data_IF_509176554791
#
_entry.id   IF_509176554791
#
_cell.length_a   1.000
_cell.length_b   1.000
_cell.length_c   1.000
_cell.angle_alpha   90.00
_cell.angle_beta   90.00
_cell.angle_gamma   90.00
#
_symmetry.space_group_name_H-M   'P 1'
#
loop_
_entity.id
_entity.type
_entity.pdbx_description
1 polymer ?
#
# COMPACT_ATOMS: atom_id res chain seq x y z
N UNK A 1 -34.17 20.22 -83.82
CA UNK A 1 -33.86 21.44 -82.63
C UNK A 1 -34.02 20.73 -81.42
N UNK A 2 -33.25 20.43 -81.14
CA UNK A 2 -32.32 19.46 -80.09
C UNK A 2 -31.85 20.68 -79.28
N UNK A 3 -32.71 20.12 -77.79
CA UNK A 3 -32.21 20.85 -76.82
C UNK A 3 -31.07 20.31 -75.76
N UNK A 4 -29.77 20.44 -75.38
CA UNK A 4 -29.02 19.87 -74.39
C UNK A 4 -29.50 20.67 -73.31
N UNK A 5 -29.53 19.47 -71.92
CA UNK A 5 -29.46 20.07 -70.63
C UNK A 5 -28.21 19.31 -70.36
N UNK A 6 -27.63 20.73 -69.28
CA UNK A 6 -26.29 20.21 -68.68
C UNK A 6 -26.45 20.24 -67.43
N UNK A 7 -26.48 18.80 -66.66
CA UNK A 7 -26.60 18.60 -65.65
C UNK A 7 -25.16 19.16 -64.60
N UNK A 8 -25.58 20.44 -63.84
CA UNK A 8 -24.14 20.77 -62.59
C UNK A 8 -24.32 19.63 -61.71
N UNK A 9 -23.54 18.71 -61.49
CA UNK A 9 -22.86 17.84 -60.49
C UNK A 9 -21.76 18.91 -59.62
N UNK A 10 -22.87 19.15 -58.35
CA UNK A 10 -21.93 20.04 -57.33
C UNK A 10 -21.42 19.05 -56.49
N UNK A 11 -20.52 18.51 -56.57
CA UNK A 11 -19.50 17.40 -55.27
C UNK A 11 -19.66 18.44 -54.21
N UNK A 12 -20.25 17.98 -52.81
CA UNK A 12 -19.83 18.78 -52.09
C UNK A 12 -18.91 17.51 -50.88
N UNK A 13 -17.48 18.71 -50.85
CA UNK A 13 -16.40 18.20 -50.04
C UNK A 13 -16.70 18.32 -48.86
N UNK A 14 -17.02 17.21 -47.80
CA UNK A 14 -17.33 17.10 -46.22
C UNK A 14 -15.97 17.09 -45.83
N UNK A 15 -15.35 18.40 -45.44
CA UNK A 15 -13.99 18.47 -44.53
C UNK A 15 -14.42 17.79 -43.13
N UNK A 16 -13.69 17.05 -42.59
CA UNK A 16 -13.87 16.36 -41.51
C UNK A 16 -12.73 16.83 -41.04
N UNK A 17 -13.19 18.28 -40.17
CA UNK A 17 -11.93 18.42 -39.08
C UNK A 17 -11.41 17.39 -37.95
N UNK A 18 -10.39 16.80 -37.76
CA UNK A 18 -9.48 16.24 -37.04
C UNK A 18 -9.53 17.08 -36.09
N UNK A 19 -10.63 17.14 -34.84
CA UNK A 19 -10.34 17.23 -33.55
C UNK A 19 -9.34 16.31 -32.87
N UNK A 20 -8.33 17.14 -32.65
CA UNK A 20 -7.18 16.16 -31.44
C UNK A 20 -7.59 15.88 -30.47
N UNK A 21 -7.79 14.78 -29.75
CA UNK A 21 -7.66 14.60 -28.44
C UNK A 21 -6.73 15.12 -27.90
N UNK A 22 -7.18 16.41 -27.23
CA UNK A 22 -6.25 16.83 -25.61
C UNK A 22 -6.18 15.97 -24.83
N UNK A 23 -4.99 15.09 -24.94
CA UNK A 23 -4.80 14.28 -23.60
C UNK A 23 -4.40 15.45 -23.02
N UNK A 24 -5.59 15.08 -21.99
CA UNK A 24 -5.54 16.18 -20.63
C UNK A 24 -4.65 15.70 -19.90
N UNK A 25 -3.18 15.82 -19.70
CA UNK A 25 -2.14 15.36 -18.68
C UNK A 25 -2.45 16.62 -17.50
N UNK A 26 -2.66 15.57 -16.52
CA UNK A 26 -3.33 15.97 -15.53
C UNK A 26 -1.80 16.38 -15.04
N UNK A 27 -1.40 17.31 -14.99
CA UNK A 27 0.01 18.40 -14.66
C UNK A 27 -0.90 18.04 -12.64
N UNK A 28 -0.61 17.56 -12.12
CA UNK A 28 -0.50 17.14 -10.69
C UNK A 28 0.30 18.62 -10.17
N UNK A 29 -0.10 19.97 -9.83
CA UNK A 29 0.14 20.80 -8.68
C UNK A 29 1.08 20.20 -7.74
N UNK A 30 2.95 20.61 -8.31
CA UNK A 30 3.79 20.14 -6.88
C UNK A 30 3.19 20.81 -5.73
N UNK A 31 2.98 19.87 -4.72
CA UNK A 31 2.41 20.24 -3.47
C UNK A 31 0.85 19.40 -2.75
N UNK A 32 0.53 19.03 -3.59
CA UNK A 32 -0.85 17.77 -3.99
C UNK A 32 -0.49 16.79 -3.11
N UNK A 33 -0.88 16.53 -1.97
CA UNK A 33 -1.07 15.45 -1.10
C UNK A 33 -1.79 14.04 -2.41
N UNK A 34 -1.10 13.17 -2.52
CA UNK A 34 -1.66 12.14 -3.28
C UNK A 34 -2.53 11.14 -2.10
N UNK A 35 -3.72 10.82 -2.12
CA UNK A 35 -4.37 9.88 -1.83
C UNK A 35 -3.83 8.22 -1.61
N UNK A 36 -3.49 7.73 -0.40
CA UNK A 36 -3.05 6.48 -0.57
C UNK A 36 -3.90 5.30 -0.05
N UNK A 37 -3.88 4.21 -1.19
CA UNK A 37 -4.57 2.90 -0.71
C UNK A 37 -3.52 2.08 -0.18
N UNK A 38 -3.54 1.70 1.29
CA UNK A 38 -2.38 0.95 2.08
C UNK A 38 -2.70 -0.33 2.98
N UNK A 39 -2.06 -1.24 2.99
CA UNK A 39 -2.44 -2.64 3.76
C UNK A 39 -1.54 -2.21 5.21
N UNK A 40 -1.88 -2.12 6.17
CA UNK A 40 -1.16 -2.72 7.34
C UNK A 40 -1.29 -4.07 7.89
N UNK A 41 0.03 -4.35 7.90
CA UNK A 41 0.70 -6.02 7.80
C UNK A 41 1.25 -5.99 9.00
N UNK A 42 0.82 -6.68 10.51
CA UNK A 42 0.88 -6.79 11.66
C UNK A 42 1.63 -7.94 12.19
N UNK A 43 2.23 -8.55 12.45
CA UNK A 43 3.09 -9.21 13.11
C UNK A 43 2.75 -9.74 14.76
N UNK A 44 2.00 -10.73 14.88
CA UNK A 44 1.14 -11.06 15.83
C UNK A 44 1.42 -12.66 16.32
N UNK A 45 3.12 -12.83 15.87
CA UNK A 45 3.76 -13.44 16.37
C UNK A 45 4.50 -13.89 18.06
N UNK A 46 4.77 -14.64 18.55
CA UNK A 46 4.97 -14.81 19.44
C UNK A 46 5.93 -13.77 20.25
N UNK A 47 7.29 -13.35 19.63
CA UNK A 47 7.87 -12.72 19.54
C UNK A 47 7.40 -11.03 19.97
N UNK A 48 6.07 -10.63 19.94
CA UNK A 48 5.80 -9.81 20.21
C UNK A 48 4.68 -9.23 21.91
N UNK A 49 4.53 -10.69 22.32
CA UNK A 49 3.89 -10.70 24.13
C UNK A 49 4.08 -9.81 24.23
N UNK A 50 5.42 -9.09 24.25
CA UNK A 50 5.80 -7.94 25.34
C UNK A 50 5.90 -6.60 24.70
N UNK A 51 5.26 -6.74 23.97
CA UNK A 51 5.30 -5.63 22.59
C UNK A 51 4.43 -5.06 21.85
N UNK A 52 2.67 -6.37 22.56
CA UNK A 52 1.66 -5.86 21.89
C UNK A 52 0.72 -4.60 21.89
N UNK A 53 0.76 -4.00 23.00
CA UNK A 53 0.52 -2.29 23.07
C UNK A 53 1.70 -1.39 22.46
N UNK A 54 2.84 -1.65 22.47
CA UNK A 54 3.55 -0.73 21.13
C UNK A 54 3.11 -1.15 19.77
N UNK A 55 2.73 -2.26 19.48
CA UNK A 55 2.36 -2.70 17.98
C UNK A 55 0.69 -2.09 17.84
N UNK A 56 0.34 -2.01 18.24
CA UNK A 56 -1.35 -1.57 18.61
C UNK A 56 -1.44 0.01 18.63
N UNK A 57 -0.25 0.38 19.28
CA UNK A 57 0.11 2.10 19.12
C UNK A 57 0.36 2.45 18.09
N UNK A 58 1.49 1.63 17.38
CA UNK A 58 2.19 2.10 16.08
C UNK A 58 0.69 2.06 14.77
N UNK A 59 0.53 0.43 15.21
CA UNK A 59 -0.78 0.77 13.69
C UNK A 59 -2.44 1.60 14.24
N UNK A 60 -2.45 1.88 15.42
CA UNK A 60 -3.29 3.22 15.89
C UNK A 60 -2.76 4.71 15.05
N UNK A 61 -1.72 4.76 15.33
CA UNK A 61 -1.08 6.37 14.85
C UNK A 61 -0.97 6.36 13.74
N UNK A 62 -0.37 5.29 12.59
CA UNK A 62 -0.67 4.81 11.26
C UNK A 62 -1.82 5.13 10.74
N UNK A 63 -3.15 4.90 11.13
CA UNK A 63 -4.67 5.16 11.19
C UNK A 63 -4.93 6.45 11.10
N UNK A 64 -4.53 7.49 12.49
CA UNK A 64 -5.09 8.12 12.86
C UNK A 64 -4.07 9.65 11.61
N UNK A 65 -3.36 9.62 11.36
CA UNK A 65 -2.72 9.79 10.19
C UNK A 65 -3.19 10.01 8.77
N UNK A 66 -4.47 9.53 8.37
CA UNK A 66 -5.14 9.06 7.45
C UNK A 66 -5.64 10.26 6.97
N UNK A 67 -5.81 10.94 6.10
CA UNK A 67 -6.19 11.87 5.23
C UNK A 67 -7.77 11.40 4.67
N UNK A 68 -9.04 12.68 4.26
CA UNK A 68 -10.28 11.86 4.02
C UNK A 68 -10.34 10.98 2.78
N UNK A 69 -9.28 11.12 1.89
CA UNK A 69 -9.37 10.17 0.69
C UNK A 69 -8.50 9.17 0.71
N UNK A 70 -7.70 9.00 2.09
CA UNK A 70 -7.17 7.84 2.13
C UNK A 70 -7.78 6.62 2.38
N UNK A 71 -7.60 4.91 2.16
CA UNK A 71 -8.19 3.80 2.25
C UNK A 71 -7.14 3.22 2.97
N UNK A 72 -7.77 2.32 4.02
CA UNK A 72 -6.93 0.95 4.29
C UNK A 72 -6.99 -0.34 4.44
N UNK A 73 -6.67 -1.09 4.73
CA UNK A 73 -6.98 -2.76 4.68
C UNK A 73 -6.21 -3.26 6.21
N UNK A 74 -6.45 -4.31 6.82
CA UNK A 74 -5.68 -4.82 8.10
C UNK A 74 -5.62 -6.59 8.16
N UNK A 75 -4.24 -6.95 7.69
CA UNK A 75 -3.52 -7.50 8.05
C UNK A 75 -2.95 -8.61 9.11
N UNK A 76 -2.94 -9.17 9.90
CA UNK A 76 -2.02 -9.63 11.03
C UNK A 76 -1.77 -11.21 10.36
N UNK A 77 -0.31 -11.56 10.94
CA UNK A 77 0.00 -12.80 10.43
C UNK A 77 1.28 -13.55 11.51
N UNK A 78 1.56 -14.71 11.12
CA UNK A 78 2.24 -15.61 11.84
C UNK A 78 2.83 -16.69 11.05
N UNK A 79 2.62 -17.71 10.71
CA UNK A 79 2.62 -18.90 9.63
C UNK A 79 1.82 -18.56 8.49
N UNK A 80 2.02 -18.97 7.87
CA UNK A 80 1.04 -18.93 6.39
C UNK A 80 0.37 -19.00 6.28
N UNK A 81 -0.35 -20.63 7.40
CA UNK A 81 -2.21 -20.56 7.40
C UNK A 81 -2.68 -19.93 8.14
N UNK A 82 -1.78 -18.78 8.92
CA UNK A 82 -2.32 -17.25 9.94
C UNK A 82 -2.19 -16.28 9.27
N UNK A 83 -2.09 -15.95 8.20
CA UNK A 83 -2.56 -14.99 7.82
C UNK A 83 -3.95 -14.27 7.41
N UNK A 84 -4.50 -13.21 7.99
CA UNK A 84 -5.54 -13.17 8.19
C UNK A 84 -6.40 -12.01 8.05
N UNK A 85 -7.03 -11.38 7.12
CA UNK A 85 -7.36 -10.48 6.53
C UNK A 85 -8.42 -9.61 7.72
N UNK A 86 -8.23 -9.12 8.68
CA UNK A 86 -8.93 -8.55 10.10
C UNK A 86 -9.82 -7.17 9.79
N UNK A 87 -9.77 -6.88 8.58
CA UNK A 87 -10.25 -5.32 8.03
C UNK A 87 -10.39 -5.54 6.25
N UNK A 88 -10.99 -5.36 5.73
CA UNK A 88 -10.97 -5.02 4.39
C UNK A 88 -11.19 -3.60 4.17
N UNK A 89 -10.74 -3.19 2.71
CA UNK A 89 -10.77 -1.90 2.81
C UNK A 89 -11.96 -0.77 3.49
N UNK A 90 -11.24 0.39 4.03
CA UNK A 90 -12.47 1.30 4.35
C UNK A 90 -11.76 2.34 4.83
N UNK A 91 -12.67 3.86 4.71
CA UNK A 91 -11.74 5.03 5.03
C UNK A 91 -12.41 5.67 6.31
N UNK A 92 -13.41 4.28 7.12
CA UNK A 92 -13.15 4.83 8.30
C UNK A 92 -12.32 4.68 9.30
N UNK A 93 -11.64 5.52 10.13
CA UNK A 93 -10.84 5.13 10.91
C UNK A 93 -10.99 4.14 12.10
N UNK A 94 -12.36 4.53 12.85
CA UNK A 94 -12.99 3.69 13.77
C UNK A 94 -13.29 2.40 13.03
N UNK A 95 -13.16 1.67 11.93
CA UNK A 95 -13.53 0.27 11.81
C UNK A 95 -11.92 -0.64 11.96
N UNK A 96 -10.59 0.47 11.05
CA UNK A 96 -9.28 -0.04 11.17
C UNK A 96 -8.93 0.70 12.93
N UNK A 97 -9.51 1.01 13.98
CA UNK A 97 -8.89 1.25 15.19
C UNK A 97 -9.37 -0.05 16.07
N UNK A 98 -10.85 -0.83 15.43
CA UNK A 98 -11.31 -1.30 16.02
C UNK A 98 -10.21 -2.61 15.52
N UNK A 99 -10.37 -3.29 14.38
CA UNK A 99 -9.37 -4.43 13.80
C UNK A 99 -8.24 -4.23 14.99
N UNK A 100 -7.13 -2.87 14.91
CA UNK A 100 -5.92 -2.78 15.28
C UNK A 100 -6.49 -3.56 16.78
N UNK A 101 -6.89 -2.84 17.75
CA UNK A 101 -7.21 -2.83 18.98
C UNK A 101 -7.75 -4.29 19.76
N UNK A 102 -7.97 -5.07 18.78
CA UNK A 102 -8.21 -6.60 18.63
C UNK A 102 -7.86 -7.64 18.41
N UNK A 103 -6.61 -6.89 18.09
CA UNK A 103 -5.32 -7.84 17.92
C UNK A 103 -5.27 -8.96 19.08
N UNK A 104 -4.29 -10.23 19.14
CA UNK A 104 -4.15 -11.07 19.96
C UNK A 104 -2.84 -11.59 19.57
N UNK A 105 -1.97 -11.79 20.52
CA UNK A 105 -0.52 -12.96 19.99
C UNK A 105 -1.25 -14.07 19.95
N UNK A 106 -1.10 -14.29 19.00
CA UNK A 106 -1.33 -16.41 18.46
C UNK A 106 0.12 -17.43 18.63
N UNK A 107 1.15 -16.90 18.48
CA UNK A 107 2.21 -17.58 18.48
C UNK A 107 2.81 -18.68 17.26
N UNK A 108 4.10 -18.72 17.15
CA UNK A 108 4.18 -19.19 16.53
C UNK A 108 5.80 -18.63 15.54
N UNK A 109 5.78 -19.43 14.06
CA UNK A 109 7.14 -18.74 12.98
C UNK A 109 6.22 -17.79 12.54
N UNK A 110 7.19 -16.54 11.89
CA UNK A 110 6.63 -15.62 11.21
C UNK A 110 7.54 -15.66 9.69
N UNK A 111 6.25 -15.44 9.02
CA UNK A 111 5.98 -15.72 7.49
C UNK A 111 5.86 -14.54 6.78
N UNK A 112 6.68 -13.36 7.05
CA UNK A 112 7.47 -12.46 6.27
C UNK A 112 6.74 -11.81 4.88
N UNK A 113 7.32 -12.84 3.94
CA UNK A 113 7.39 -12.70 2.43
C UNK A 113 5.74 -13.20 1.85
N UNK A 114 5.38 -14.37 2.68
CA UNK A 114 3.95 -15.12 2.67
C UNK A 114 3.15 -13.65 2.65
N UNK A 115 2.75 -13.29 4.34
CA UNK A 115 1.99 -11.95 4.45
C UNK A 115 2.46 -10.87 3.54
N UNK A 116 3.46 -10.32 3.46
CA UNK A 116 3.60 -8.97 2.41
C UNK A 116 3.33 -9.84 1.24
N UNK A 117 3.42 -10.58 0.56
CA UNK A 117 2.68 -11.49 -0.97
C UNK A 117 0.76 -11.26 -0.82
N UNK A 118 0.32 -11.66 0.23
CA UNK A 118 -0.98 -12.13 0.40
C UNK A 118 -1.64 -10.58 0.45
N UNK A 119 -0.98 -9.18 1.19
CA UNK A 119 -1.32 -8.16 1.41
C UNK A 119 -1.31 -7.50 -0.39
N UNK A 120 -0.06 -7.68 -0.69
CA UNK A 120 -0.04 -7.08 -1.75
C UNK A 120 -1.07 -7.61 -3.28
N UNK A 121 -1.61 -9.17 -3.46
CA UNK A 121 -2.12 -9.87 -3.71
C UNK A 121 -3.50 -8.92 -3.83
N UNK A 122 -4.18 -8.91 -2.34
CA UNK A 122 -5.12 -7.94 -1.88
C UNK A 122 -5.50 -6.83 -2.21
N UNK A 123 -4.34 -6.09 -1.89
CA UNK A 123 -4.31 -4.32 -2.32
C UNK A 123 -4.38 -4.23 -3.78
N UNK A 124 -3.70 -4.96 -4.74
CA UNK A 124 -3.98 -4.91 -6.17
C UNK A 124 -5.12 -5.24 -6.63
N UNK A 125 -5.66 -5.88 -6.40
CA UNK A 125 -7.57 -6.39 -6.92
C UNK A 125 -8.21 -5.97 -6.25
N UNK A 126 -8.10 -4.97 -4.84
CA UNK A 126 -9.45 -4.30 -4.22
C UNK A 126 -9.22 -3.21 -3.87
N UNK A 127 -8.49 -2.30 -4.19
CA UNK A 127 -7.64 -1.22 -4.05
C UNK A 127 -8.73 0.16 -5.61
N UNK A 128 -9.76 1.22 -4.65
CA UNK A 128 -9.98 1.81 -5.84
C UNK A 128 -9.16 2.32 -6.71
N UNK A 129 -9.72 2.69 -7.94
CA UNK A 129 -9.57 2.57 -9.66
C UNK A 129 -10.01 4.09 -9.28
N UNK A 130 -10.37 4.71 -8.63
CA UNK A 130 -10.71 6.34 -8.75
C UNK A 130 -9.74 7.50 -8.68
N UNK A 131 -8.58 7.87 -10.10
CA UNK A 131 -7.99 8.45 -9.90
C UNK A 131 -6.57 8.37 -9.48
N UNK A 132 -5.85 8.93 -9.23
CA UNK A 132 -4.08 8.76 -8.95
C UNK A 132 -4.29 8.58 -7.75
N UNK A 133 -3.93 7.32 -7.13
CA UNK A 133 -3.40 7.33 -5.68
C UNK A 133 -1.90 6.35 -6.05
N UNK A 134 -1.72 6.55 -4.47
CA UNK A 134 -0.54 5.73 -4.35
C UNK A 134 -0.94 4.54 -3.71
N UNK A 135 0.59 3.44 -3.22
CA UNK A 135 0.12 2.01 -3.06
C UNK A 135 0.70 2.22 -2.05
N UNK A 136 0.66 1.46 -1.30
CA UNK A 136 1.52 0.83 0.16
C UNK A 136 1.54 -0.10 1.04
N UNK A 137 2.23 -0.70 1.66
CA UNK A 137 2.04 -1.60 2.87
C UNK A 137 2.71 -1.18 3.73
N UNK A 138 2.26 -0.85 4.73
CA UNK A 138 3.15 -0.63 6.27
C UNK A 138 3.08 -1.95 7.27
N UNK A 139 4.43 -2.33 7.43
CA UNK A 139 4.77 -4.13 7.34
C UNK A 139 5.31 -3.44 9.83
N UNK A 140 4.83 -4.50 10.38
CA UNK A 140 5.12 -3.89 11.27
C UNK A 140 5.89 -5.39 11.73
N UNK A 141 7.02 -5.16 11.97
CA UNK A 141 7.86 -6.80 12.69
C UNK A 141 8.67 -6.39 13.37
N UNK A 142 9.69 -7.90 13.80
CA UNK A 142 10.73 -7.39 13.89
C UNK A 142 12.11 -7.75 13.28
N UNK A 143 11.09 -8.16 11.56
CA UNK A 143 11.90 -8.88 10.74
C UNK A 143 12.57 -9.91 10.51
N UNK A 144 12.06 -11.09 11.67
CA UNK A 144 12.72 -12.62 11.56
C UNK A 144 11.59 -13.12 10.67
N UNK A 145 12.26 -13.43 9.89
CA UNK A 145 11.38 -14.56 8.38
C UNK A 145 11.88 -15.99 8.63
N UNK A 146 11.10 -16.77 9.26
CA UNK A 146 11.49 -18.03 8.91
C UNK A 146 10.42 -19.34 8.40
N UNK A 147 9.33 -19.19 8.35
CA UNK A 147 8.03 -19.71 7.58
C UNK A 147 7.67 -19.54 6.71
N UNK A 148 8.46 -18.41 5.47
CA UNK A 148 7.69 -18.00 4.47
C UNK A 148 8.60 -19.10 3.50
N UNK A 149 7.21 -19.09 2.43
CA UNK A 149 7.61 -20.37 1.48
C UNK A 149 7.57 -19.61 0.08
N UNK A 150 7.53 -18.39 0.37
CA UNK A 150 7.55 -17.49 -0.63
C UNK A 150 9.17 -16.99 -1.01
N UNK A 151 9.59 -16.73 -2.07
CA UNK A 151 11.20 -16.48 -2.55
C UNK A 151 10.79 -14.89 -2.56
N UNK A 152 12.09 -13.94 -1.89
CA UNK A 152 11.85 -12.91 -1.32
C UNK A 152 11.92 -11.92 -2.92
N UNK A 153 12.69 -12.94 -4.46
CA UNK A 153 12.80 -12.35 -5.34
C UNK A 153 11.63 -12.18 -6.33
N UNK A 154 10.28 -13.02 -5.81
CA UNK A 154 9.15 -12.92 -6.54
C UNK A 154 8.06 -12.29 -6.12
N UNK A 155 8.58 -12.01 -4.22
CA UNK A 155 7.05 -10.69 -3.93
C UNK A 155 7.96 -9.21 -4.34
N UNK A 156 9.33 -9.04 -4.11
CA UNK A 156 9.82 -8.10 -5.02
C UNK A 156 8.94 -7.42 -6.08
N UNK A 157 9.17 -8.93 -6.74
CA UNK A 157 8.50 -8.47 -8.46
C UNK A 157 7.25 -7.77 -8.37
N UNK A 158 6.20 -8.42 -7.75
CA UNK A 158 5.10 -8.78 -7.92
C UNK A 158 4.49 -7.04 -6.74
N UNK A 159 5.28 -6.44 -6.43
CA UNK A 159 5.10 -5.34 -5.58
C UNK A 159 6.06 -4.22 -6.60
N UNK A 160 6.68 -4.60 -7.15
CA UNK A 160 7.15 -2.95 -8.41
C UNK A 160 6.45 -3.69 -9.73
N UNK A 161 5.76 -4.40 -9.64
CA UNK A 161 4.87 -4.54 -11.03
C UNK A 161 3.48 -4.17 -10.77
N UNK A 162 2.72 -3.34 -9.44
CA UNK A 162 2.06 -3.05 -9.06
C UNK A 162 2.35 -1.83 -8.34
N UNK A 163 3.50 -1.08 -8.28
CA UNK A 163 3.79 0.32 -7.36
C UNK A 163 3.84 0.12 -6.46
N UNK A 164 3.88 -1.13 -6.07
CA UNK A 164 3.39 -1.11 -4.22
C UNK A 164 4.42 -0.68 -3.62
N UNK A 165 4.43 0.43 -2.67
CA UNK A 165 6.08 0.70 -1.97
C UNK A 165 5.60 -0.34 -0.32
N UNK A 166 6.83 -0.49 0.30
CA UNK A 166 6.75 -1.07 1.57
C UNK A 166 7.85 -0.07 2.90
N UNK A 167 6.74 0.24 3.16
CA UNK A 167 7.61 0.84 4.67
C UNK A 167 7.50 -0.45 5.85
N UNK A 168 8.48 -0.11 7.01
CA UNK A 168 8.55 -0.84 8.19
C UNK A 168 8.21 -0.29 9.14
N UNK A 169 8.07 -0.90 10.22
CA UNK A 169 8.19 -0.34 11.37
C UNK A 169 8.81 -0.91 12.59
N UNK A 170 10.11 -1.60 12.12
CA UNK A 170 10.88 -2.34 12.79
C UNK A 170 10.88 -1.94 14.85
N UNK A 171 9.93 -3.01 15.18
CA UNK A 171 10.13 -3.38 16.59
C UNK A 171 10.95 -4.47 17.47
N UNK A 172 11.47 -4.74 18.41
CA UNK A 172 11.77 -5.74 19.26
C UNK A 172 12.38 -5.00 20.76
N UNK A 173 12.17 -6.35 21.66
CA UNK A 173 12.99 -6.15 22.44
C UNK A 173 14.47 -6.59 22.41
N UNK A 174 14.48 -7.47 21.77
CA UNK A 174 15.64 -8.15 21.76
C UNK A 174 16.63 -7.84 20.26
N UNK A 175 16.19 -8.13 19.16
CA UNK A 175 17.08 -8.06 18.38
C UNK A 175 16.17 -7.76 17.17
N UNK A 176 16.25 -6.80 16.05
CA UNK A 176 15.83 -6.75 14.60
C UNK A 176 16.74 -7.49 13.83
N UNK A 177 16.14 -8.34 12.74
CA UNK A 177 16.49 -9.05 11.49
C UNK A 177 16.33 -8.28 10.19
N UNK A 178 17.17 -7.45 10.09
CA UNK A 178 17.13 -6.28 8.80
C UNK A 178 17.44 -7.02 7.47
N UNK A 179 17.79 -7.91 7.16
CA UNK A 179 17.86 -8.61 5.58
C UNK A 179 16.85 -8.77 4.90
N UNK A 180 15.77 -9.12 5.38
CA UNK A 180 14.48 -9.36 4.63
C UNK A 180 13.60 -7.49 4.50
N UNK A 181 13.38 -6.90 5.64
CA UNK A 181 12.87 -6.27 5.77
C UNK A 181 13.55 -4.87 5.08
N UNK A 182 14.88 -4.87 5.21
CA UNK A 182 15.92 -3.66 4.15
C UNK A 182 15.68 -3.69 2.75
N UNK A 183 15.41 -5.35 2.49
CA UNK A 183 15.57 -5.80 1.35
C UNK A 183 13.92 -5.30 0.55
N UNK A 184 12.71 -5.11 1.60
CA UNK A 184 11.85 -5.31 0.94
C UNK A 184 11.26 -3.62 0.68
N UNK A 185 11.84 -2.90 1.62
CA UNK A 185 11.70 -1.64 1.70
C UNK A 185 12.54 -0.79 0.62
N UNK A 186 14.12 -1.30 0.78
CA UNK A 186 14.79 -0.60 -0.81
C UNK A 186 14.44 -0.69 -1.62
N UNK A 187 14.29 -2.06 -2.09
CA UNK A 187 13.65 -2.45 -3.58
C UNK A 187 12.35 -1.79 -4.48
N UNK A 188 11.57 -1.56 -3.15
CA UNK A 188 10.06 -0.70 -3.67
C UNK A 188 10.18 0.62 -3.65
N UNK A 189 10.93 1.32 -2.89
CA UNK A 189 11.16 2.37 -2.65
C UNK A 189 10.45 3.24 -1.15
N UNK A 190 10.15 2.32 -0.47
CA UNK A 190 10.21 2.69 0.89
C UNK A 190 10.89 2.89 1.87
N UNK A 191 11.25 2.72 3.14
CA UNK A 191 11.90 2.78 4.31
C UNK A 191 11.49 2.13 5.32
N UNK A 192 12.73 1.66 6.06
CA UNK A 192 13.05 1.32 7.50
C UNK A 192 12.67 2.01 8.63
N UNK A 193 11.96 2.00 9.71
CA UNK A 193 12.09 2.71 10.81
C UNK A 193 12.14 2.04 12.12
N UNK A 194 13.40 2.11 12.63
CA UNK A 194 13.29 1.17 13.88
C UNK A 194 12.46 2.06 15.49
N UNK A 195 11.84 1.64 15.66
CA UNK A 195 11.29 2.36 17.06
C UNK A 195 11.68 1.27 18.83
N UNK A 196 12.36 1.86 19.01
CA UNK A 196 13.20 1.38 20.72
C UNK A 196 12.53 1.47 21.82
N UNK A 197 11.46 2.81 21.75
CA UNK A 197 10.55 3.25 22.62
C UNK A 197 9.38 3.86 22.09
N UNK A 198 8.82 3.82 23.21
CA UNK A 198 7.15 4.66 22.98
C UNK A 198 6.93 5.86 22.29
N UNK A 199 8.38 6.36 22.74
CA UNK A 199 8.47 8.09 22.68
C UNK A 199 9.39 8.12 20.48
N UNK A 200 9.89 6.78 20.13
CA UNK A 200 10.64 7.02 18.89
C UNK A 200 9.39 6.68 18.13
N UNK A 201 8.35 6.02 18.79
CA UNK A 201 7.49 5.71 17.65
C UNK A 201 6.23 6.40 17.18
N UNK A 202 6.22 7.59 17.52
CA UNK A 202 5.41 8.18 17.04
C UNK A 202 5.96 9.55 15.80
N UNK A 203 7.40 9.54 15.84
CA UNK A 203 8.00 9.62 15.23
C UNK A 203 8.64 9.08 13.81
N UNK A 204 8.36 7.73 14.05
CA UNK A 204 8.60 6.88 13.09
C UNK A 204 6.78 6.57 12.37
N UNK A 205 6.16 6.46 12.94
CA UNK A 205 4.74 6.60 12.32
C UNK A 205 4.56 7.87 11.54
N UNK A 206 5.17 9.17 11.76
CA UNK A 206 4.83 10.36 11.09
C UNK A 206 5.86 10.34 10.03
N UNK A 207 7.12 9.97 10.13
CA UNK A 207 7.76 9.40 8.95
C UNK A 207 7.48 8.82 7.90
N UNK A 208 6.51 7.83 8.10
CA UNK A 208 6.36 6.82 7.26
C UNK A 208 5.01 7.24 6.66
N UNK A 209 4.31 7.94 7.23
CA UNK A 209 3.21 8.77 6.74
C UNK A 209 3.49 9.80 6.04
N UNK A 210 4.37 11.11 6.03
CA UNK A 210 4.84 11.79 5.02
C UNK A 210 5.49 10.77 3.67
N UNK A 211 6.07 9.71 3.91
CA UNK A 211 6.73 9.78 2.93
C UNK A 211 6.23 8.64 1.78
N UNK A 212 5.05 8.08 2.50
CA UNK A 212 4.16 7.33 2.02
C UNK A 212 3.34 8.21 0.65
N UNK A 213 3.00 9.37 1.01
CA UNK A 213 2.20 10.47 0.72
C UNK A 213 3.43 11.31 -0.93
N UNK A 214 4.62 10.82 -0.58
CA UNK A 214 5.17 11.42 -2.08
C UNK A 214 5.45 10.77 -2.98
N UNK A 215 5.81 11.26 -4.34
CA UNK A 215 6.08 10.56 -5.59
C UNK A 215 7.81 9.94 -5.46
#
# INVERSE_FOLDING_TARGET
MIRFVAAFLISIVVFYAHVPAQDKAVASKSGEKLPVSYGLVVDNSGSFRTLLDRVVSAAADVVEDNGAEDEAFVVTFVDTPKIVLRQEFTFKKSELHDAVQNMFIEGGQTAILDAVKSAADYLSQNARSDGVRLHALVLVTDGEDRASVSKIEDVIKILKENNIRVFVVAMSDTKIFPKVIDRLAKETGGIVVVSKTRADLGTAVKQISAQMRTR
#
